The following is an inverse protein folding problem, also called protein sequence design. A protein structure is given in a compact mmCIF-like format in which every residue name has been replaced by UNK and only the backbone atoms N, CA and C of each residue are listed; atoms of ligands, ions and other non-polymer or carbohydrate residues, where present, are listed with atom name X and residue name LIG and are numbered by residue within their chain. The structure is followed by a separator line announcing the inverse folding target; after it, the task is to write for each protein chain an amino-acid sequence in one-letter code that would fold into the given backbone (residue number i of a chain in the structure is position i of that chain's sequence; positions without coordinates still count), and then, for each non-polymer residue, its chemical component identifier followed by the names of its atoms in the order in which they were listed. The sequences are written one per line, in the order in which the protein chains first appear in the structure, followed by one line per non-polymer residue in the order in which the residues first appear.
data_IF_771931696520
#
_entry.id   IF_771931696520
#
_cell.length_a   1.000
_cell.length_b   1.000
_cell.length_c   1.000
_cell.angle_alpha   90.00
_cell.angle_beta   90.00
_cell.angle_gamma   90.00
#
_symmetry.space_group_name_H-M   'P 1'
#
loop_
_entity.id
_entity.type
_entity.pdbx_description
1 polymer ?
#
# COMPACT_ATOMS: atom_id res chain seq x y z
N UNK A 1 3.52 26.16 -13.22
CA UNK A 1 3.25 26.30 -12.56
C UNK A 1 3.41 25.52 -11.72
N UNK A 2 2.76 25.65 -10.21
CA UNK A 2 2.94 24.70 -9.19
C UNK A 2 1.19 23.77 -9.05
N UNK A 3 1.74 22.31 -8.93
CA UNK A 3 1.00 21.54 -9.78
C UNK A 3 -0.10 21.32 -8.13
N UNK A 4 -1.62 21.37 -7.73
CA UNK A 4 -2.20 21.08 -6.90
C UNK A 4 -2.35 19.39 -6.36
N UNK A 5 -1.32 18.87 -5.55
CA UNK A 5 -1.07 17.49 -5.48
C UNK A 5 -2.81 16.97 -4.85
N UNK A 6 -2.93 17.91 -4.18
CA UNK A 6 -4.00 17.78 -2.89
C UNK A 6 -5.73 17.36 -4.15
N UNK A 7 -5.67 18.46 -4.92
CA UNK A 7 -6.92 18.25 -5.93
C UNK A 7 -6.52 17.47 -7.18
N UNK A 8 -5.37 17.41 -7.63
CA UNK A 8 -5.41 16.54 -9.18
C UNK A 8 -4.87 15.13 -8.87
N UNK A 9 -4.26 14.83 -8.10
CA UNK A 9 -3.77 13.52 -7.10
C UNK A 9 -4.39 12.55 -7.32
N UNK A 10 -4.55 11.30 -7.70
CA UNK A 10 -5.71 10.30 -7.37
C UNK A 10 -5.27 9.64 -5.71
N UNK A 11 -6.23 9.65 -4.98
CA UNK A 11 -6.18 8.50 -3.70
C UNK A 11 -6.10 7.12 -4.25
N UNK A 12 -4.93 6.78 -3.23
CA UNK A 12 -4.45 5.63 -3.85
C UNK A 12 -3.75 5.02 -2.18
N UNK A 13 -3.69 3.27 -2.31
CA UNK A 13 -3.66 2.81 -1.12
C UNK A 13 -2.42 1.70 -1.19
N UNK A 14 -1.56 1.66 -0.24
CA UNK A 14 -0.73 0.43 -0.56
C UNK A 14 -0.36 0.19 1.24
N UNK A 15 -0.58 -1.55 1.02
CA UNK A 15 -0.97 -2.38 1.90
C UNK A 15 0.51 -2.74 1.95
N UNK A 16 1.35 -2.89 3.26
CA UNK A 16 2.52 -3.24 3.76
C UNK A 16 3.01 -3.61 5.33
N UNK A 17 3.88 -3.96 5.58
CA UNK A 17 4.07 -4.47 6.50
C UNK A 17 4.82 -3.35 7.35
N UNK A 18 4.95 -3.24 8.80
CA UNK A 18 5.44 -2.79 9.56
C UNK A 18 6.94 -1.82 9.36
N UNK A 19 7.95 -2.73 9.21
CA UNK A 19 9.04 -2.29 9.22
C UNK A 19 9.66 -1.15 7.92
N UNK A 20 8.16 -1.91 6.39
CA UNK A 20 8.35 -1.02 5.81
C UNK A 20 7.71 0.51 5.82
N UNK A 21 6.49 -0.10 5.91
CA UNK A 21 5.56 1.36 6.59
C UNK A 21 6.45 2.09 7.46
N UNK A 22 7.57 1.93 8.64
CA UNK A 22 8.48 2.69 9.35
C UNK A 22 9.27 3.45 8.36
N UNK A 23 9.78 2.78 7.95
CA UNK A 23 11.15 3.32 6.46
C UNK A 23 10.18 4.40 5.64
N UNK A 24 9.48 4.38 5.26
CA UNK A 24 8.61 4.95 4.09
C UNK A 24 8.01 6.08 4.75
N UNK A 25 7.66 6.30 6.40
CA UNK A 25 7.27 7.43 6.94
C UNK A 25 8.39 8.14 6.96
N UNK A 26 9.66 7.58 7.57
CA UNK A 26 10.84 8.18 7.83
C UNK A 26 11.53 8.68 7.00
N UNK A 27 11.77 8.49 6.03
CA UNK A 27 12.13 9.03 4.50
C UNK A 27 10.53 10.13 3.71
N UNK A 28 9.77 9.45 3.78
CA UNK A 28 8.20 10.39 2.62
C UNK A 28 8.65 9.66 1.34
N UNK A 29 9.24 8.55 1.32
CA UNK A 29 9.92 8.03 -0.20
C UNK A 29 9.77 6.57 -0.37
N UNK A 30 9.08 6.28 -1.19
CA UNK A 30 8.88 4.66 -1.76
C UNK A 30 10.54 4.17 -1.99
N UNK A 31 10.88 3.65 -1.47
CA UNK A 31 12.07 2.35 -2.36
C UNK A 31 11.42 1.60 -3.56
N UNK A 32 12.09 1.60 -3.93
CA UNK A 32 11.99 1.17 -5.61
C UNK A 32 12.93 0.10 -5.82
N UNK A 33 12.92 -1.10 -6.83
CA UNK A 33 13.60 -2.12 -7.13
C UNK A 33 15.19 -1.96 -7.23
N UNK A 34 16.09 -1.95 -6.70
CA UNK A 34 17.33 -1.86 -6.70
C UNK A 34 17.54 -1.07 -5.88
N UNK A 35 17.21 -0.60 -4.89
CA UNK A 35 17.04 0.81 -3.68
C UNK A 35 18.08 0.14 -2.65
N UNK A 36 19.10 1.01 -2.34
CA UNK A 36 19.35 0.40 -0.75
C UNK A 36 18.61 1.04 0.65
N UNK A 37 18.62 0.27 1.19
CA UNK A 37 18.54 0.78 2.56
C UNK A 37 19.54 1.30 3.32
N UNK A 38 19.35 1.87 4.63
CA UNK A 38 20.41 2.28 5.47
C UNK A 38 21.17 1.59 5.71
N UNK A 39 20.72 0.18 6.19
CA UNK A 39 22.00 -1.00 6.42
C UNK A 39 22.65 -1.45 5.66
N UNK A 40 22.26 -0.64 4.43
CA UNK A 40 23.36 -1.06 3.33
C UNK A 40 22.82 -2.57 2.19
N UNK A 41 21.63 -2.59 2.84
CA UNK A 41 21.05 -3.95 2.02
C UNK A 41 20.50 -3.35 1.19
N UNK A 42 19.95 -4.32 0.04
CA UNK A 42 19.22 -3.69 -1.29
C UNK A 42 17.93 -4.15 -0.86
N UNK A 43 17.27 -3.76 -1.62
CA UNK A 43 15.68 -3.70 -2.27
C UNK A 43 15.28 -5.01 -2.93
N UNK A 44 15.66 -6.18 -2.41
CA UNK A 44 15.44 -7.54 -3.56
C UNK A 44 13.83 -7.67 -3.51
N UNK A 45 13.17 -7.08 -4.07
CA UNK A 45 11.78 -7.65 -4.52
C UNK A 45 11.38 -7.94 -5.76
N UNK A 46 10.69 -8.82 -6.08
CA UNK A 46 10.62 -9.79 -7.59
C UNK A 46 10.07 -9.07 -8.48
N UNK A 47 9.10 -8.24 -7.79
CA UNK A 47 8.35 -6.95 -9.05
C UNK A 47 9.33 -5.20 -8.98
N UNK A 48 9.61 -5.26 -10.34
CA UNK A 48 10.62 -3.60 -10.69
C UNK A 48 9.49 -2.50 -9.60
N UNK A 49 8.36 -2.54 -9.76
CA UNK A 49 7.41 -1.81 -9.76
C UNK A 49 6.88 -1.34 -8.48
N UNK A 50 6.51 -0.62 -7.97
CA UNK A 50 5.63 0.03 -6.55
C UNK A 50 4.23 -0.46 -6.97
N UNK A 51 3.38 -1.08 -5.95
CA UNK A 51 1.69 -1.14 -6.27
C UNK A 51 1.20 -0.71 -5.44
N UNK A 52 -0.13 0.07 -5.83
CA UNK A 52 -1.25 0.94 -5.25
C UNK A 52 -2.68 0.15 -5.45
N UNK A 53 -3.22 0.68 -4.90
CA UNK A 53 -4.85 0.28 -5.36
C UNK A 53 -5.53 1.63 -5.01
N UNK A 54 -6.65 2.02 -5.56
CA UNK A 54 -7.75 3.03 -5.92
C UNK A 54 -9.09 2.57 -4.60
N UNK A 55 -8.42 1.30 -4.02
CA UNK A 55 -9.26 0.90 -3.06
C UNK A 55 -8.49 0.50 -1.97
N UNK A 56 -8.61 0.67 -0.75
CA UNK A 56 -8.09 0.04 0.47
C UNK A 56 -8.70 -1.03 0.97
N UNK A 57 -9.88 -1.58 1.17
CA UNK A 57 -10.20 -3.17 0.74
C UNK A 57 -9.12 -3.98 0.06
N UNK A 58 -9.07 -3.44 -1.14
CA UNK A 58 -7.52 -4.47 -1.97
C UNK A 58 -6.35 -4.39 -1.17
N UNK A 59 -5.84 -3.20 -0.70
CA UNK A 59 -4.87 -2.87 -0.06
C UNK A 59 -4.60 -3.68 1.09
N UNK A 60 -5.62 -3.73 1.96
CA UNK A 60 -5.98 -4.28 2.83
C UNK A 60 -5.52 -6.09 3.56
N UNK A 61 -5.62 -6.69 2.42
CA UNK A 61 -5.62 -7.51 2.11
C UNK A 61 -4.40 -8.60 2.58
N UNK A 62 -3.94 -9.83 3.46
CA UNK A 62 -3.04 -10.50 3.99
C UNK A 62 -1.82 -10.38 3.29
N UNK A 63 -1.93 -10.22 1.76
CA UNK A 63 -1.03 -10.87 0.91
C UNK A 63 0.03 -9.55 0.91
N UNK A 64 -0.66 -8.15 1.11
CA UNK A 64 -0.06 -6.72 0.72
C UNK A 64 0.48 -6.11 2.51
N UNK A 65 -0.61 -5.92 3.73
CA UNK A 65 -0.93 -5.72 4.54
C UNK A 65 -0.75 -6.85 5.51
N UNK A 66 0.62 -7.08 6.07
CA UNK A 66 0.56 -8.35 6.79
C UNK A 66 0.18 -8.18 8.31
N UNK A 67 -0.56 -9.15 8.47
CA UNK A 67 -0.88 -9.06 9.76
C UNK A 67 0.44 -9.14 10.82
N UNK A 68 0.01 -8.43 11.83
CA UNK A 68 0.88 -8.37 13.48
C UNK A 68 -0.45 -8.30 14.43
N UNK A 69 0.26 -9.28 15.27
CA UNK A 69 -0.50 -9.26 16.98
C UNK A 69 0.15 -8.17 17.75
N UNK A 70 -1.17 -7.73 18.06
CA UNK A 70 -1.10 -6.33 18.59
C UNK A 70 -1.78 -6.30 19.98
N UNK A 71 -0.90 -6.34 21.21
CA UNK A 71 -1.36 -6.21 22.53
C UNK A 71 -1.75 -4.73 22.88
N UNK A 72 -2.82 -4.72 23.36
CA UNK A 72 -3.04 -3.18 23.74
C UNK A 72 -2.74 -3.07 25.05
N UNK A 73 -2.40 -1.77 25.77
CA UNK A 73 -2.29 -1.00 27.11
C UNK A 73 -3.35 -1.81 27.98
N UNK A 74 -4.50 -2.24 27.60
CA UNK A 74 -5.56 -2.68 28.79
C UNK A 74 -5.78 -4.62 28.22
N UNK A 75 -4.46 -5.13 27.70
CA UNK A 75 -4.72 -6.40 27.26
C UNK A 75 -5.02 -6.84 26.69
N UNK A 76 -5.97 -6.31 25.67
CA UNK A 76 -6.84 -6.76 24.49
C UNK A 76 -5.89 -7.04 23.63
N UNK A 77 -6.48 -8.20 22.42
CA UNK A 77 -5.60 -8.30 21.56
C UNK A 77 -6.29 -8.39 20.29
N UNK A 78 -5.82 -7.73 19.46
CA UNK A 78 -5.65 -7.75 18.18
C UNK A 78 -5.23 -8.09 17.01
N UNK A 79 -5.36 -8.58 15.86
CA UNK A 79 -4.84 -8.59 14.66
C UNK A 79 -4.34 -7.24 14.13
N UNK A 80 -3.50 -6.74 13.98
CA UNK A 80 -3.27 -5.53 13.27
C UNK A 80 -2.94 -5.06 12.21
N UNK A 81 -3.53 -4.78 10.92
CA UNK A 81 -2.99 -4.58 9.50
C UNK A 81 -2.74 -3.06 9.67
N UNK A 82 -1.48 -2.77 8.37
CA UNK A 82 -1.16 -1.04 8.18
C UNK A 82 -1.11 -1.36 6.44
N UNK A 83 -2.37 0.01 6.12
CA UNK A 83 -2.29 0.47 4.75
C UNK A 83 -1.59 2.27 5.01
N UNK A 84 -0.70 2.42 3.49
CA UNK A 84 -0.39 4.06 3.81
C UNK A 84 -1.57 4.17 2.56
N UNK A 85 -2.45 5.73 2.98
CA UNK A 85 -2.85 6.41 2.46
C UNK A 85 -2.07 7.30 1.47
N UNK A 86 -1.92 7.63 -0.07
CA UNK A 86 -1.16 8.18 -0.73
C UNK A 86 -1.69 8.93 -1.91
N UNK A 87 -0.97 10.00 -2.24
CA UNK A 87 -1.66 10.32 -3.59
C UNK A 87 -0.97 10.09 -4.84
N UNK A 88 -1.16 9.59 -5.77
CA UNK A 88 -0.81 9.55 -7.02
C UNK A 88 -0.89 10.10 -8.47
N UNK A 89 0.16 11.10 -8.88
CA UNK A 89 0.29 11.40 -10.66
C UNK A 89 -1.11 10.75 -11.12
N UNK A 90 -1.48 11.04 -12.05
CA UNK A 90 -2.11 10.65 -13.30
C UNK A 90 -1.19 11.00 -14.33
N UNK A 91 -1.02 9.74 -15.12
CA UNK A 91 -0.40 9.36 -16.26
C UNK A 91 1.10 8.98 -15.91
N UNK A 92 1.40 8.67 -14.62
CA UNK A 92 2.47 8.12 -13.73
C UNK A 92 2.36 6.46 -13.76
N UNK A 93 1.50 5.86 -13.82
CA UNK A 93 1.29 4.45 -13.49
C UNK A 93 0.06 3.81 -14.83
N UNK A 94 0.38 2.46 -14.77
CA UNK A 94 -0.16 1.71 -15.27
C UNK A 94 -1.40 1.25 -14.56
N UNK A 95 -2.06 0.76 -15.38
CA UNK A 95 -3.40 -0.08 -14.34
C UNK A 95 -3.71 -1.27 -14.61
N UNK A 96 -3.95 -2.31 -14.25
CA UNK A 96 -4.05 -3.90 -14.39
C UNK A 96 -5.18 -4.62 -13.34
N UNK A 97 -5.45 -5.75 -13.46
CA UNK A 97 -6.59 -6.71 -12.78
C UNK A 97 -5.90 -7.25 -11.61
N UNK A 98 -6.78 -7.87 -10.54
CA UNK A 98 -6.40 -8.48 -9.17
C UNK A 98 -5.22 -9.36 -9.90
N UNK A 99 -3.83 -9.32 -8.92
CA UNK A 99 -3.40 -10.64 -9.42
C UNK A 99 -3.33 -11.69 -7.89
N UNK A 100 -2.35 -12.75 -7.91
CA UNK A 100 -2.46 -14.38 -7.04
C UNK A 100 -3.86 -14.31 -6.94
N UNK A 101 -3.92 -14.67 -5.36
CA UNK A 101 -5.63 -15.61 -5.38
C UNK A 101 -7.09 -14.28 -5.88
N UNK A 102 -6.83 -13.20 -5.29
CA UNK A 102 -7.58 -12.30 -6.07
C UNK A 102 -8.56 -12.40 -7.13
N UNK A 103 -7.39 -12.40 -7.97
CA UNK A 103 -7.94 -12.71 -9.59
C UNK A 103 -9.20 -13.68 -9.79
N UNK A 104 -9.12 -15.04 -8.65
CA UNK A 104 -10.45 -15.50 -8.78
C UNK A 104 -11.51 -15.36 -7.79
N UNK A 105 -11.68 -14.29 -7.56
CA UNK A 105 -12.74 -13.52 -6.71
C UNK A 105 -13.86 -13.06 -7.52
N UNK A 106 -14.45 -13.38 -7.41
CA UNK A 106 -16.20 -12.98 -8.27
C UNK A 106 -16.36 -11.03 -8.21
N UNK A 107 -16.06 -10.40 -7.15
CA UNK A 107 -15.81 -9.36 -6.37
C UNK A 107 -15.22 -8.91 -5.19
N UNK A 108 -14.23 -8.03 -5.62
CA UNK A 108 -13.39 -7.47 -4.60
C UNK A 108 -13.87 -5.87 -4.16
N UNK A 109 -14.33 -5.29 -4.70
CA UNK A 109 -14.72 -3.55 -4.47
C UNK A 109 -16.16 -3.45 -5.10
N UNK A 110 -16.79 -3.00 -4.07
CA UNK A 110 -18.27 -2.63 -4.61
C UNK A 110 -18.05 -0.93 -5.87
N UNK A 111 -17.40 -1.08 -6.16
CA UNK A 111 -17.35 0.66 -7.12
C UNK A 111 -15.85 0.73 -8.02
N UNK A 112 -14.67 -0.44 -7.78
CA UNK A 112 -13.53 -0.21 -8.34
C UNK A 112 -13.59 -1.63 -9.34
N UNK A 113 -14.01 -1.69 -10.58
CA UNK A 113 -14.11 -2.81 -11.25
C UNK A 113 -12.36 -3.89 -11.19
N UNK A 114 -12.55 -5.26 -11.07
CA UNK A 114 -11.61 -6.05 -10.64
C UNK A 114 -10.67 -6.00 -11.65
N UNK A 115 -10.68 -5.85 -13.26
CA UNK A 115 -9.76 -6.00 -14.07
C UNK A 115 -8.75 -4.30 -13.72
N UNK A 116 -9.11 -3.34 -12.93
CA UNK A 116 -8.50 -1.89 -12.66
C UNK A 116 -8.02 -1.61 -11.45
N UNK A 117 -7.76 -2.96 -10.59
CA UNK A 117 -7.93 -2.77 -9.21
C UNK A 117 -6.07 -2.69 -8.78
N UNK A 118 -5.35 -2.45 -9.95
CA UNK A 118 -4.26 -2.32 -9.00
C UNK A 118 -3.34 -1.33 -10.03
N UNK A 119 -2.54 -0.35 -9.29
CA UNK A 119 -2.01 0.86 -10.34
C UNK A 119 -0.60 0.61 -10.21
N UNK A 120 0.15 0.49 -10.93
CA UNK A 120 1.83 0.45 -10.99
C UNK A 120 2.60 1.04 -11.69
N UNK A 121 3.70 1.48 -10.98
CA UNK A 121 4.73 2.49 -11.38
C UNK A 121 6.29 2.10 -10.87
N UNK A 122 7.21 2.29 -11.90
CA UNK A 122 8.87 2.37 -11.56
C UNK A 122 9.30 3.78 -11.52
N UNK A 123 8.15 4.94 -11.44
CA UNK A 123 8.31 6.38 -11.47
C UNK A 123 8.66 7.02 -10.33
N UNK A 124 10.26 7.12 -9.52
CA UNK A 124 10.43 7.91 -8.52
C UNK A 124 9.13 9.12 -7.75
N UNK A 125 9.10 9.73 -7.09
CA UNK A 125 8.31 10.52 -6.73
C UNK A 125 6.96 11.21 -7.11
N UNK A 126 6.50 9.80 -7.79
CA UNK A 126 4.75 9.74 -8.59
C UNK A 126 3.85 9.13 -7.59
N UNK A 127 3.69 8.82 -6.55
CA UNK A 127 3.65 8.29 -5.39
C UNK A 127 4.07 8.95 -4.09
N UNK A 128 2.81 9.49 -3.50
CA UNK A 128 3.46 10.30 -2.16
C UNK A 128 2.26 9.70 -0.86
N UNK A 129 2.99 9.08 -0.19
CA UNK A 129 2.35 8.38 1.19
C UNK A 129 1.84 10.03 1.96
N UNK A 130 1.00 10.06 3.04
CA UNK A 130 0.36 11.48 3.34
C UNK A 130 -0.06 10.76 5.06
N UNK A 131 -0.69 9.46 4.74
CA UNK A 131 -1.57 8.56 5.63
C UNK A 131 -1.37 7.52 6.02
N UNK A 132 -1.74 7.03 7.27
CA UNK A 132 -1.07 5.64 8.04
C UNK A 132 -3.12 5.20 8.50
N UNK A 133 -3.20 4.48 7.80
CA UNK A 133 -4.28 3.67 8.29
C UNK A 133 -4.48 2.14 9.05
N UNK A 134 -4.90 2.42 10.22
CA UNK A 134 -4.55 1.02 10.80
C UNK A 134 -6.14 0.13 10.99
N UNK A 135 -6.07 -0.38 10.79
CA UNK A 135 -7.33 -1.75 10.74
C UNK A 135 -6.87 -2.90 12.03
N UNK A 136 -7.84 -2.08 13.30
CA UNK A 136 -7.36 -3.20 14.25
C UNK A 136 -8.73 -4.75 14.13
N UNK A 137 -8.52 -5.95 14.23
CA UNK A 137 -9.68 -7.00 14.65
C UNK A 137 -9.38 -7.80 15.00
N UNK A 138 -10.32 -7.77 16.41
CA UNK A 138 -10.61 -8.15 17.91
C UNK A 138 -9.63 -10.30 17.58
N UNK A 139 -9.14 -10.46 18.57
CA UNK A 139 -9.00 -11.91 18.20
C UNK A 139 -10.03 -12.80 19.19
N UNK A 140 -10.73 -12.28 19.86
CA UNK A 140 -11.73 -12.92 20.86
C UNK A 140 -13.33 -12.37 20.68
N UNK A 141 -13.51 -12.12 19.65
CA UNK A 141 -14.48 -11.78 19.07
C UNK A 141 -15.68 -12.70 18.74
#
# INVERSE_FOLDING_TARGET
QVEDIWKTWHNTYHGTNIDSALSIIKHGQFLLKGDTFENGNQLNCRCPYLYTSPTIKYSARDAYARPIDFVASNDDRFIAKIVLQCKQKPGTYKIQGATGNARHEAKICNIIPKDKIEYYTDIRASVIPYGILVRLIPVDA
#
